data_IF_571843143500
#
_entry.id   IF_571843143500
#
_cell.length_a   1.000
_cell.length_b   1.000
_cell.length_c   1.000
_cell.angle_alpha   90.00
_cell.angle_beta   90.00
_cell.angle_gamma   90.00
#
_symmetry.space_group_name_H-M   'P 1'
#
loop_
_entity.id
_entity.type
_entity.pdbx_description
1 polymer ?
#
# COMPACT_ATOMS: atom_id res chain seq x y z
N UNK A 1 -2.10 -15.19 -12.96
CA UNK A 1 -1.49 -13.89 -13.07
C UNK A 1 0.44 -14.53 -12.50
N UNK A 2 1.24 -14.83 -13.57
CA UNK A 2 2.51 -15.25 -12.97
C UNK A 2 3.23 -14.36 -12.13
N UNK A 3 4.18 -14.94 -11.08
CA UNK A 3 5.08 -14.68 -10.26
C UNK A 3 5.60 -12.86 -11.11
N UNK A 4 6.36 -13.89 -12.23
CA UNK A 4 7.37 -12.56 -13.37
C UNK A 4 6.85 -10.92 -13.33
N UNK A 5 5.12 -11.29 -13.92
CA UNK A 5 4.30 -10.68 -14.43
C UNK A 5 3.82 -9.66 -13.45
N UNK A 6 3.85 -9.80 -11.98
CA UNK A 6 3.09 -9.51 -10.51
C UNK A 6 4.87 -8.97 -10.20
N UNK A 7 6.00 -9.10 -10.27
CA UNK A 7 6.93 -8.33 -10.00
C UNK A 7 6.96 -7.40 -11.00
N UNK A 8 7.10 -7.28 -12.18
CA UNK A 8 6.99 -5.89 -13.30
C UNK A 8 5.92 -5.00 -12.86
N UNK A 9 4.80 -5.62 -12.78
CA UNK A 9 3.30 -4.39 -11.77
C UNK A 9 3.98 -3.45 -10.96
N UNK A 10 4.56 -4.61 -9.87
CA UNK A 10 4.97 -3.63 -8.62
C UNK A 10 6.04 -3.07 -8.78
N UNK A 11 7.08 -3.20 -9.46
CA UNK A 11 8.38 -2.17 -9.52
C UNK A 11 8.11 -1.08 -10.59
N UNK A 12 7.19 -1.32 -11.75
CA UNK A 12 6.60 0.01 -12.32
C UNK A 12 5.71 0.89 -11.25
N UNK A 13 4.75 0.27 -10.59
CA UNK A 13 3.84 1.09 -9.40
C UNK A 13 5.19 1.66 -8.65
N UNK A 14 6.39 1.29 -8.52
CA UNK A 14 7.59 1.86 -7.64
C UNK A 14 8.32 3.07 -8.27
N UNK A 15 8.56 2.32 -9.75
CA UNK A 15 9.20 3.68 -10.31
C UNK A 15 8.44 4.42 -11.01
N UNK A 16 7.00 4.62 -11.47
CA UNK A 16 6.16 5.34 -11.08
C UNK A 16 5.75 6.39 -10.40
N UNK A 17 5.65 6.12 -8.91
CA UNK A 17 5.65 6.79 -8.11
C UNK A 17 6.66 7.98 -7.96
N UNK A 18 8.10 7.30 -8.01
CA UNK A 18 9.04 8.07 -8.09
C UNK A 18 9.49 9.08 -8.96
N UNK A 19 8.49 8.66 -10.30
CA UNK A 19 8.16 9.58 -10.76
C UNK A 19 7.11 10.67 -10.71
N UNK A 20 6.52 10.95 -9.41
CA UNK A 20 5.70 12.11 -9.12
C UNK A 20 4.65 11.77 -9.85
N UNK A 21 4.33 10.44 -10.15
CA UNK A 21 2.35 9.72 -10.15
C UNK A 21 2.27 9.06 -9.93
N UNK A 22 1.62 9.23 -8.21
CA UNK A 22 1.73 8.47 -7.22
C UNK A 22 -0.14 8.10 -7.89
N UNK A 23 -1.09 9.10 -8.04
CA UNK A 23 -2.45 7.82 -8.69
C UNK A 23 -2.53 7.17 -9.95
N UNK A 24 -1.05 6.84 -10.54
CA UNK A 24 -1.07 5.72 -11.51
C UNK A 24 -0.46 4.89 -11.06
N UNK A 25 0.73 5.28 -9.85
CA UNK A 25 1.48 3.96 -9.18
C UNK A 25 0.77 3.14 -8.47
N UNK A 26 -0.98 3.75 -8.13
CA UNK A 26 -2.24 3.64 -7.46
C UNK A 26 -2.84 2.46 -7.94
N UNK A 27 -2.95 2.85 -9.35
CA UNK A 27 -3.69 2.20 -10.57
C UNK A 27 -3.15 0.68 -10.74
N UNK A 28 -1.30 0.77 -11.05
CA UNK A 28 -0.94 -0.08 -11.07
C UNK A 28 -0.93 -1.50 -10.00
N UNK A 29 -1.04 -1.06 -8.69
CA UNK A 29 -1.11 -1.83 -7.49
C UNK A 29 -2.37 -2.19 -7.42
N UNK A 30 -3.32 -2.05 -7.73
CA UNK A 30 -4.87 -1.99 -7.92
C UNK A 30 -4.99 -3.25 -8.87
N UNK A 31 -4.12 -3.78 -9.60
CA UNK A 31 -3.96 -5.21 -10.60
C UNK A 31 -3.28 -6.37 -9.88
N UNK A 32 -2.12 -5.29 -9.12
CA UNK A 32 -1.73 -6.91 -8.26
C UNK A 32 -2.69 -8.02 -7.21
N UNK A 33 -2.31 -9.22 -6.93
CA UNK A 33 -3.55 -9.89 -6.07
C UNK A 33 -3.45 -9.70 -4.90
N UNK A 34 -4.64 -9.62 -4.48
CA UNK A 34 -5.49 -8.96 -2.95
C UNK A 34 -4.19 -9.81 -2.07
N UNK A 35 -3.99 -10.88 -2.00
CA UNK A 35 -3.98 -11.90 -1.15
C UNK A 35 -2.31 -12.22 -1.40
N UNK A 36 -1.80 -12.80 -0.33
CA UNK A 36 -0.68 -13.45 0.04
C UNK A 36 0.46 -12.53 0.42
N UNK A 37 1.66 -12.72 -0.32
CA UNK A 37 2.74 -11.53 0.31
C UNK A 37 2.72 -10.57 -0.70
N UNK A 38 2.71 -10.55 -1.69
CA UNK A 38 2.83 -9.41 -2.92
C UNK A 38 1.30 -8.79 -2.56
N UNK A 39 0.55 -9.41 -2.14
CA UNK A 39 -0.74 -8.52 -1.97
C UNK A 39 -0.69 -7.85 -0.72
N UNK A 40 -0.49 -8.21 0.37
CA UNK A 40 0.11 -7.53 1.17
C UNK A 40 1.13 -6.50 1.24
N UNK A 41 2.73 -6.71 0.62
CA UNK A 41 3.15 -5.79 0.13
C UNK A 41 2.36 -4.30 -0.83
N UNK A 42 1.80 -4.82 -1.86
CA UNK A 42 0.71 -3.60 -2.61
C UNK A 42 -0.15 -3.21 -1.91
N UNK A 43 -0.68 -3.52 -0.37
CA UNK A 43 -1.72 -2.61 0.24
C UNK A 43 -0.84 -1.84 1.00
N UNK A 44 0.48 -2.31 1.53
CA UNK A 44 1.67 -1.51 1.78
C UNK A 44 2.19 0.02 1.45
N UNK A 45 2.37 -0.52 0.25
CA UNK A 45 3.07 0.69 -0.84
C UNK A 45 1.71 1.32 -1.14
N UNK A 46 0.43 1.15 -1.62
CA UNK A 46 -0.75 1.41 -1.62
C UNK A 46 -0.97 3.04 -0.62
N UNK A 47 -1.10 2.16 0.57
CA UNK A 47 -1.35 3.04 2.13
C UNK A 47 -0.22 4.21 1.98
N UNK A 48 1.02 3.86 2.13
CA UNK A 48 1.83 4.89 1.84
C UNK A 48 1.78 5.87 1.04
N UNK A 49 1.17 5.65 -0.27
CA UNK A 49 1.11 6.61 -1.41
C UNK A 49 0.31 7.77 -0.99
N UNK A 50 -0.96 7.06 -0.40
CA UNK A 50 -1.91 7.65 -0.05
C UNK A 50 -1.80 8.62 1.33
N UNK A 51 -1.28 8.25 2.27
CA UNK A 51 -0.76 8.83 3.13
C UNK A 51 0.15 10.24 2.92
N UNK A 52 1.38 9.62 2.50
CA UNK A 52 2.85 10.70 2.27
C UNK A 52 2.03 11.57 0.99
N UNK A 53 2.09 10.51 -0.02
CA UNK A 53 2.19 11.46 -1.37
C UNK A 53 0.93 12.14 -1.54
N UNK A 54 -0.22 12.06 -1.41
CA UNK A 54 -1.41 12.54 -1.25
C UNK A 54 -2.29 13.06 -0.11
N UNK A 55 -1.63 12.64 1.38
CA UNK A 55 -2.43 13.47 2.13
C UNK A 55 -3.66 12.15 2.69
N UNK A 56 -4.53 11.84 2.23
CA UNK A 56 -5.58 10.39 2.20
C UNK A 56 -5.77 9.88 3.21
N UNK A 57 -5.35 10.05 4.08
CA UNK A 57 -5.11 9.34 5.44
C UNK A 57 -6.64 8.43 5.40
N UNK A 58 -7.52 8.69 4.91
CA UNK A 58 -8.59 8.22 5.04
C UNK A 58 -8.71 6.53 4.40
N UNK A 59 -8.36 6.61 3.12
CA UNK A 59 -8.18 6.23 2.10
C UNK A 59 -6.44 4.72 2.35
N UNK A 60 -5.82 5.78 3.28
CA UNK A 60 -4.70 5.07 3.75
C UNK A 60 -4.93 3.61 4.62
N UNK A 61 -6.02 4.34 5.40
CA UNK A 61 -6.37 2.85 6.43
C UNK A 61 -6.89 1.65 6.46
N UNK A 62 -7.75 1.26 5.39
CA UNK A 62 -7.87 0.18 4.67
C UNK A 62 -6.94 -0.83 4.17
N UNK A 63 -6.05 0.20 3.43
CA UNK A 63 -4.86 -0.18 3.01
C UNK A 63 -4.36 -0.91 3.36
N UNK A 64 -3.62 -0.42 5.00
CA UNK A 64 -2.65 -1.29 6.31
C UNK A 64 -3.46 -2.25 7.20
N UNK A 65 -4.59 -1.86 7.36
CA UNK A 65 -5.28 -2.80 8.08
C UNK A 65 -5.85 -4.26 6.97
N UNK A 66 -5.79 -4.03 5.51
CA UNK A 66 -5.80 -5.30 4.46
C UNK A 66 -4.13 -5.77 5.23
N UNK A 67 -2.68 -5.09 4.73
CA UNK A 67 -1.68 -5.57 5.16
C UNK A 67 -1.34 -6.13 6.19
N UNK A 68 -2.31 -5.36 7.40
CA UNK A 68 -2.17 -6.55 8.59
C UNK A 68 -2.91 -7.58 8.67
N UNK A 69 -3.70 -7.95 7.92
CA UNK A 69 -4.47 -9.03 7.83
C UNK A 69 -3.63 -9.96 7.23
N UNK A 70 -2.95 -9.44 5.92
CA UNK A 70 -2.29 -10.68 4.99
C UNK A 70 -1.04 -10.98 5.57
N UNK A 71 -0.22 -10.56 6.53
CA UNK A 71 0.87 -10.87 7.36
C UNK A 71 0.97 -9.79 8.81
N UNK A 72 0.08 -10.62 9.59
CA UNK A 72 0.09 -10.46 10.72
C UNK A 72 1.40 -10.11 11.80
N UNK A 73 2.46 -11.20 10.89
CA UNK A 73 3.67 -10.78 12.39
C UNK A 73 4.45 -9.67 11.24
N UNK A 74 3.93 -9.20 10.03
CA UNK A 74 4.32 -7.90 10.05
C UNK A 74 4.23 -6.54 11.03
N UNK A 75 5.64 -6.35 11.65
CA UNK A 75 6.02 -5.61 12.23
C UNK A 75 5.41 -4.05 11.68
N UNK A 76 6.04 -4.11 10.25
CA UNK A 76 5.80 -2.49 9.85
C UNK A 76 3.93 -2.36 9.05
N UNK A 77 3.66 -3.40 9.16
CA UNK A 77 2.09 -2.84 8.91
C UNK A 77 1.59 -2.84 9.79
N UNK A 78 1.66 -3.40 10.76
CA UNK A 78 1.69 -3.11 12.54
C UNK A 78 1.36 -1.22 12.84
N UNK A 79 2.71 -1.35 12.85
CA UNK A 79 2.97 0.22 12.75
C UNK A 79 2.39 1.33 12.05
N UNK A 80 2.33 1.28 10.76
CA UNK A 80 1.55 1.79 9.93
C UNK A 80 0.13 1.96 9.99
N UNK A 81 -0.64 0.76 10.61
CA UNK A 81 -1.65 0.61 10.99
C UNK A 81 -1.77 1.70 12.02
N UNK A 82 -1.27 1.38 13.35
CA UNK A 82 -1.71 2.22 14.51
C UNK A 82 -0.90 3.68 14.32
N UNK A 83 -0.10 4.09 13.47
CA UNK A 83 0.12 5.37 13.21
C UNK A 83 -0.99 6.33 12.49
N UNK A 84 -2.21 5.59 11.49
CA UNK A 84 -3.00 6.27 11.03
C UNK A 84 -4.31 6.30 11.70
N UNK A 85 -3.92 5.16 12.46
CA UNK A 85 -5.37 5.11 13.85
C UNK A 85 -5.18 6.28 14.41
N UNK A 86 -3.94 6.91 15.34
CA UNK A 86 -3.45 7.79 16.18
C UNK A 86 -4.26 9.17 15.02
N UNK A 87 -3.54 9.50 13.89
CA UNK A 87 -3.75 10.84 13.58
C UNK A 87 -5.00 11.00 12.98
N UNK A 88 -5.97 9.83 13.14
CA UNK A 88 -7.71 10.28 13.37
C UNK A 88 -8.33 11.01 14.70
N UNK A 89 -7.36 10.63 15.66
CA UNK A 89 -7.99 11.20 16.93
C UNK A 89 -7.33 12.46 17.18
N UNK A 90 -6.56 13.40 16.54
CA UNK A 90 -6.02 14.94 16.73
C UNK A 90 -6.74 15.62 15.78
N UNK A 91 -7.72 15.15 15.14
CA UNK A 91 -8.60 15.99 13.93
C UNK A 91 -10.14 15.93 14.71
#
# INVERSE_FOLDING_TARGET
>A
MDERLIDTIFQRAVATRRAGNPEVALKLLALLPRAGSHGAAAAMTAGRILLHDLGDARRALPCFARAAREAPRSRAALRLLGLVQRTKVAT
#
